data_IF_671150512478
#
_entry.id   IF_671150512478
#
_cell.length_a   1.000
_cell.length_b   1.000
_cell.length_c   1.000
_cell.angle_alpha   90.00
_cell.angle_beta   90.00
_cell.angle_gamma   90.00
#
_symmetry.space_group_name_H-M   'P 1'
#
loop_
_entity.id
_entity.type
_entity.pdbx_description
1 polymer ?
#
# COMPACT_ATOMS: atom_id res chain seq x y z
N UNK A 1 -8.40 12.74 -1.35
CA UNK A 1 -6.95 11.92 -1.57
C UNK A 1 -6.27 12.89 -0.49
N UNK A 2 -4.87 12.57 0.48
CA UNK A 2 -4.45 13.22 0.56
C UNK A 2 -3.54 14.01 -0.67
N UNK A 3 -3.19 15.37 -0.45
CA UNK A 3 -1.81 15.82 -1.42
C UNK A 3 -0.58 15.02 -1.89
N UNK A 4 0.04 14.73 -0.45
CA UNK A 4 1.12 14.15 -0.49
C UNK A 4 1.28 12.62 -1.05
N UNK A 5 0.03 12.04 -1.09
CA UNK A 5 -0.16 10.77 -2.12
C UNK A 5 -0.47 11.33 -3.28
N UNK A 6 -0.99 12.07 -3.93
CA UNK A 6 -0.76 12.36 -5.25
C UNK A 6 0.31 12.90 -5.57
N UNK A 7 1.22 13.70 -5.10
CA UNK A 7 2.73 14.38 -5.31
C UNK A 7 3.46 13.10 -5.04
N UNK A 8 3.68 12.04 -4.33
CA UNK A 8 4.11 11.07 -4.05
C UNK A 8 4.46 10.17 -5.66
N UNK A 9 2.62 9.67 -6.14
CA UNK A 9 2.26 9.12 -7.62
C UNK A 9 2.42 10.07 -8.54
N UNK A 10 2.71 11.07 -8.53
CA UNK A 10 2.86 12.21 -9.65
C UNK A 10 4.69 12.31 -10.17
N UNK A 11 5.33 12.10 -8.98
CA UNK A 11 6.79 12.19 -9.18
C UNK A 11 7.56 10.58 -8.98
N UNK A 12 6.64 9.81 -9.00
CA UNK A 12 7.19 8.51 -9.22
C UNK A 12 7.50 8.30 -10.49
N UNK A 13 8.27 7.30 -10.75
CA UNK A 13 8.68 6.50 -12.22
C UNK A 13 7.83 5.55 -12.17
N UNK A 14 7.57 5.46 -11.18
CA UNK A 14 6.80 4.03 -11.60
C UNK A 14 5.44 4.08 -10.05
N UNK A 15 4.13 4.42 -11.24
CA UNK A 15 3.19 4.60 -10.20
C UNK A 15 2.71 3.41 -9.09
N UNK A 16 2.86 2.20 -10.04
CA UNK A 16 2.18 0.86 -9.11
C UNK A 16 3.53 0.93 -7.73
N UNK A 17 4.57 1.48 -8.09
CA UNK A 17 5.79 0.88 -6.59
C UNK A 17 5.09 2.21 -5.45
N UNK A 18 4.62 3.54 -6.37
CA UNK A 18 4.46 4.42 -5.55
C UNK A 18 2.89 3.80 -4.75
N UNK A 19 2.45 3.03 -5.39
CA UNK A 19 0.57 2.93 -4.86
C UNK A 19 0.88 1.68 -4.12
N UNK A 20 1.77 0.80 -4.04
CA UNK A 20 2.32 -0.40 -2.83
C UNK A 20 2.84 0.05 -1.63
N UNK A 21 4.18 1.15 -2.03
CA UNK A 21 4.30 2.08 -0.50
C UNK A 21 3.64 2.90 -0.09
N UNK A 22 2.42 3.54 -0.51
CA UNK A 22 1.39 4.22 0.35
C UNK A 22 0.49 3.20 0.94
N UNK A 23 0.32 2.53 0.23
CA UNK A 23 -0.41 1.10 0.87
C UNK A 23 -0.10 0.59 1.99
N UNK A 24 1.50 0.10 2.10
CA UNK A 24 1.96 -0.94 3.14
C UNK A 24 2.43 0.29 4.25
N UNK A 25 2.24 2.03 4.04
CA UNK A 25 2.59 2.46 4.78
C UNK A 25 1.67 3.15 5.64
N UNK A 26 0.17 3.16 4.99
CA UNK A 26 -1.27 3.02 5.79
C UNK A 26 -1.53 1.95 6.77
N UNK A 27 -0.54 0.60 6.49
CA UNK A 27 -1.35 -0.63 7.24
C UNK A 27 -0.35 -0.49 8.11
N UNK A 28 1.04 0.09 8.12
CA UNK A 28 1.84 -0.12 9.23
C UNK A 28 1.72 0.65 10.37
N UNK A 29 0.63 2.00 10.26
CA UNK A 29 0.40 3.34 10.48
C UNK A 29 -1.17 2.60 11.40
N UNK A 30 -1.69 1.77 11.06
CA UNK A 30 -3.20 1.18 11.52
C UNK A 30 -3.07 -0.38 12.03
N UNK A 31 -1.87 -1.14 12.11
CA UNK A 31 -1.26 -2.32 12.47
C UNK A 31 -2.12 -2.45 13.74
N UNK A 32 -1.43 -1.50 14.69
CA UNK A 32 -1.38 -1.67 16.18
C UNK A 32 -2.97 -1.23 16.90
N UNK A 33 -3.25 -0.75 16.25
CA UNK A 33 -4.94 -0.27 16.26
C UNK A 33 -6.40 -0.60 15.62
N UNK A 34 -5.88 -1.66 14.68
CA UNK A 34 -7.03 -2.68 14.19
C UNK A 34 -6.20 -4.04 14.27
N UNK A 35 -7.53 -4.81 14.67
CA UNK A 35 -6.87 -6.44 14.75
C UNK A 35 -6.86 -7.07 13.06
N UNK A 36 -7.15 -6.22 12.30
CA UNK A 36 -7.10 -6.74 10.87
C UNK A 36 -7.24 -6.07 9.94
N UNK A 37 -7.19 -5.94 8.70
CA UNK A 37 -7.68 -4.96 7.08
C UNK A 37 -8.49 -6.16 6.45
N UNK A 38 -8.90 -5.43 5.75
CA UNK A 38 -9.54 -5.83 4.76
C UNK A 38 -8.71 -4.98 3.25
N UNK A 39 -8.65 -5.52 1.80
CA UNK A 39 -7.35 -5.33 0.62
C UNK A 39 -8.52 -5.64 -0.19
N UNK A 40 -9.45 -4.31 -0.70
CA UNK A 40 -10.16 -4.57 -1.96
C UNK A 40 -8.82 -4.37 -3.23
N UNK A 41 -8.94 -5.40 -4.53
CA UNK A 41 -8.07 -5.45 -5.37
C UNK A 41 -8.22 -5.30 -6.62
N UNK A 42 -9.37 -5.02 -7.26
CA UNK A 42 -10.08 -5.01 -8.48
C UNK A 42 -9.08 -4.97 -9.43
N UNK A 43 -8.89 -6.55 -9.19
CA UNK A 43 -7.89 -6.66 -10.82
C UNK A 43 -6.91 -6.77 -10.88
N UNK A 44 -6.12 -6.26 -9.32
CA UNK A 44 -4.67 -6.36 -8.98
C UNK A 44 -4.21 -7.57 -7.99
N UNK A 45 -4.67 -8.59 -8.06
CA UNK A 45 -4.78 -9.76 -6.99
C UNK A 45 -3.09 -10.21 -6.99
N UNK A 46 -2.85 -9.77 -7.88
CA UNK A 46 -1.34 -9.96 -8.62
C UNK A 46 -0.14 -9.16 -7.77
N UNK A 47 -0.83 -8.17 -6.63
CA UNK A 47 0.02 -6.87 -6.01
C UNK A 47 -0.44 -7.32 -4.98
N UNK A 48 -1.08 -8.38 -4.49
CA UNK A 48 -1.35 -8.38 -2.98
C UNK A 48 -0.08 -8.72 -2.27
N UNK A 49 0.74 -9.88 -2.72
CA UNK A 49 2.00 -10.11 -2.26
C UNK A 49 3.08 -9.14 -2.31
N UNK A 50 3.19 -8.27 -3.20
CA UNK A 50 4.26 -6.81 -2.84
C UNK A 50 3.67 -6.02 -1.86
N UNK A 51 2.39 -5.63 -1.47
CA UNK A 51 2.16 -4.93 -0.79
C UNK A 51 1.99 -5.25 0.73
N UNK A 52 1.64 -6.61 0.84
CA UNK A 52 1.92 -7.68 2.26
C UNK A 52 3.53 -7.49 2.78
N UNK A 53 4.24 -8.09 1.46
CA UNK A 53 5.50 -8.25 1.78
C UNK A 53 6.05 -6.44 2.10
N UNK A 54 5.88 -5.54 1.87
CA UNK A 54 6.36 -3.85 1.78
C UNK A 54 5.88 -3.42 3.08
N UNK A 55 4.73 -4.31 3.64
CA UNK A 55 4.14 -3.86 4.96
C UNK A 55 4.75 -5.06 6.08
N UNK A 56 5.58 -6.10 5.65
CA UNK A 56 6.40 -6.75 6.51
C UNK A 56 5.29 -7.90 7.26
N UNK A 57 4.29 -8.18 6.98
CA UNK A 57 2.91 -9.37 6.86
C UNK A 57 3.20 -10.68 6.47
N UNK A 58 4.34 -10.45 5.33
CA UNK A 58 4.97 -12.06 4.66
C UNK A 58 6.11 -11.60 4.35
N UNK A 59 7.13 -12.86 4.45
CA UNK A 59 8.48 -13.14 3.72
C UNK A 59 8.20 -13.43 2.90
#
# INVERSE_FOLDING_TARGET
MPEHFIHQMEKGQDPVQAAIQIASSIIDQVKDICSGIHIMTVNWEDKIPMVLKAAGLIK
#
